data_IF_776357067387
#
_entry.id   IF_776357067387
#
_cell.length_a   1.000
_cell.length_b   1.000
_cell.length_c   1.000
_cell.angle_alpha   90.00
_cell.angle_beta   90.00
_cell.angle_gamma   90.00
#
_symmetry.space_group_name_H-M   'P 1'
#
loop_
_entity.id
_entity.type
_entity.pdbx_description
1 polymer ?
#
# COMPACT_ATOMS: atom_id res chain seq x y z
N UNK A 1 11.83 -15.56 8.10
CA UNK A 1 13.21 -14.62 7.18
C UNK A 1 12.50 -14.11 5.74
N UNK A 2 11.78 -15.07 5.05
CA UNK A 2 10.87 -14.44 3.70
C UNK A 2 10.26 -13.79 3.55
N UNK A 3 9.38 -13.75 5.12
CA UNK A 3 8.22 -12.39 5.57
C UNK A 3 8.77 -11.42 5.49
N UNK A 4 10.00 -11.28 6.03
CA UNK A 4 10.40 -10.45 6.08
C UNK A 4 11.32 -9.33 5.26
N UNK A 5 11.66 -10.24 4.21
CA UNK A 5 11.90 -9.59 3.24
C UNK A 5 11.14 -9.23 2.35
N UNK A 6 10.24 -9.61 2.11
CA UNK A 6 8.89 -9.60 1.57
C UNK A 6 8.35 -7.77 1.97
N UNK A 7 8.33 -7.71 3.19
CA UNK A 7 7.69 -6.45 3.89
C UNK A 7 8.94 -5.29 3.80
N UNK A 8 10.51 -5.57 3.76
CA UNK A 8 11.47 -4.84 3.46
C UNK A 8 10.86 -4.25 1.69
N UNK A 9 10.97 -5.48 0.98
CA UNK A 9 10.66 -5.11 -0.55
C UNK A 9 9.56 -4.12 -0.56
N UNK A 10 8.24 -4.47 0.30
CA UNK A 10 6.85 -4.15 0.25
C UNK A 10 7.27 -2.29 0.27
N UNK A 11 7.79 -2.00 1.20
CA UNK A 11 7.81 -0.75 1.96
C UNK A 11 8.92 0.39 1.02
N UNK A 12 9.61 -0.58 -0.19
CA UNK A 12 10.52 -0.13 -1.24
C UNK A 12 9.20 0.32 -2.55
N UNK A 13 8.59 -0.53 -2.43
CA UNK A 13 7.37 -0.59 -3.59
C UNK A 13 6.13 -0.51 -3.50
N UNK A 14 5.67 0.70 -2.07
CA UNK A 14 4.45 0.95 -2.28
C UNK A 14 4.04 1.25 -3.05
N UNK A 15 3.54 2.00 -4.11
CA UNK A 15 3.07 2.24 -5.42
C UNK A 15 2.84 0.76 -6.41
N UNK A 16 2.54 -0.34 -5.83
CA UNK A 16 2.90 -1.63 -6.67
C UNK A 16 1.94 -2.41 -5.40
N UNK A 17 1.08 -3.20 -6.53
CA UNK A 17 0.34 -3.87 -6.03
C UNK A 17 0.79 -5.09 -5.46
N UNK A 18 0.30 -6.06 -3.98
CA UNK A 18 0.55 -7.06 -3.55
C UNK A 18 1.34 -8.28 -4.47
N UNK A 19 0.43 -8.59 -5.78
CA UNK A 19 1.19 -9.39 -6.00
C UNK A 19 2.59 -8.59 -7.42
N UNK A 20 2.52 -7.92 -7.43
CA UNK A 20 3.95 -6.99 -8.20
C UNK A 20 5.17 -6.81 -7.40
N UNK A 21 4.63 -6.14 -6.22
CA UNK A 21 5.53 -6.54 -5.32
C UNK A 21 6.55 -7.62 -4.84
N UNK A 22 5.54 -8.64 -5.04
CA UNK A 22 5.82 -10.30 -4.76
C UNK A 22 6.74 -10.74 -5.71
N UNK A 23 6.29 -10.74 -7.08
CA UNK A 23 6.84 -10.70 -8.23
C UNK A 23 8.05 -9.84 -8.59
N UNK A 24 8.61 -8.81 -8.24
CA UNK A 24 10.19 -8.50 -8.38
C UNK A 24 10.69 -8.96 -7.20
N UNK A 25 10.32 -8.97 -5.53
CA UNK A 25 10.92 -9.53 -4.85
C UNK A 25 11.39 -10.77 -5.13
N UNK A 26 10.55 -11.84 -5.92
CA UNK A 26 11.37 -13.37 -6.21
C UNK A 26 12.32 -13.15 -7.24
N UNK A 27 12.13 -12.08 -8.13
CA UNK A 27 13.11 -12.13 -9.34
C UNK A 27 14.52 -11.25 -9.36
N UNK A 28 14.27 -10.09 -8.42
CA UNK A 28 15.18 -9.11 -7.75
C UNK A 28 15.07 -8.79 -6.48
N UNK A 29 15.29 -9.36 -5.14
CA UNK A 29 15.47 -9.33 -4.16
C UNK A 29 15.97 -8.04 -3.59
N UNK A 30 16.75 -7.64 -3.99
CA UNK A 30 17.80 -6.25 -3.89
C UNK A 30 17.31 -5.18 -4.46
N UNK A 31 16.10 -4.96 -5.16
CA UNK A 31 15.94 -4.12 -5.96
C UNK A 31 15.19 -2.68 -5.52
N UNK A 32 15.68 -1.62 -5.74
CA UNK A 32 15.25 -0.59 -4.64
C UNK A 32 14.09 0.11 -5.75
N UNK A 33 14.56 0.84 -6.88
CA UNK A 33 13.64 1.24 -7.60
C UNK A 33 13.45 0.76 -9.07
N UNK A 34 12.28 0.29 -9.74
CA UNK A 34 11.77 -0.39 -10.53
C UNK A 34 11.12 0.75 -11.50
N UNK A 35 10.94 0.64 -12.81
CA UNK A 35 10.05 1.03 -13.51
C UNK A 35 10.67 1.11 -15.44
N UNK A 36 9.37 1.33 -15.90
CA UNK A 36 9.63 0.65 -17.21
C UNK A 36 10.62 1.40 -18.75
N UNK A 37 10.93 0.70 -19.34
CA UNK A 37 11.91 1.07 -20.05
C UNK A 37 12.01 2.15 -20.72
N UNK A 38 10.76 2.92 -21.14
CA UNK A 38 10.89 3.98 -21.60
C UNK A 38 10.89 5.35 -20.46
N UNK A 39 10.46 4.58 -19.26
CA UNK A 39 10.38 5.72 -18.16
C UNK A 39 11.34 5.99 -17.87
N UNK A 40 12.45 5.01 -17.47
CA UNK A 40 13.84 5.45 -17.20
C UNK A 40 14.22 6.23 -18.10
N UNK A 41 14.22 6.28 -19.87
CA UNK A 41 14.62 7.09 -20.55
C UNK A 41 13.63 8.70 -19.97
N UNK A 42 12.76 8.42 -19.91
CA UNK A 42 11.23 9.89 -19.98
C UNK A 42 11.65 10.71 -19.02
N UNK A 43 11.69 10.18 -17.77
CA UNK A 43 11.49 10.84 -16.51
C UNK A 43 12.63 10.78 -15.36
N UNK A 44 13.55 9.85 -15.95
CA UNK A 44 14.52 9.30 -15.16
C UNK A 44 15.63 9.76 -16.43
N UNK A 45 16.00 10.53 -17.37
CA UNK A 45 17.19 10.47 -18.05
C UNK A 45 18.33 9.17 -17.97
N UNK A 46 17.93 8.26 -17.47
CA UNK A 46 18.67 6.75 -17.39
C UNK A 46 18.00 6.31 -19.15
N UNK A 47 19.17 5.07 -19.59
CA UNK A 47 18.49 4.05 -20.61
C UNK A 47 19.16 3.13 -19.37
N UNK A 48 18.53 1.73 -19.49
CA UNK A 48 18.98 0.36 -19.33
C UNK A 48 20.36 -0.31 -19.81
N UNK A 49 21.01 -0.75 -19.31
CA UNK A 49 21.67 -1.18 -19.79
C UNK A 49 21.90 -2.41 -20.87
N UNK A 50 22.83 -2.47 -22.05
CA UNK A 50 22.49 -4.07 -22.77
C UNK A 50 22.79 -5.22 -22.04
N UNK A 51 22.05 -6.17 -22.26
CA UNK A 51 21.78 -7.61 -21.98
C UNK A 51 21.22 -7.84 -20.66
N UNK A 52 20.81 -6.79 -20.14
CA UNK A 52 20.30 -6.85 -19.04
C UNK A 52 18.94 -7.41 -18.71
N UNK A 53 18.68 -7.96 -17.61
CA UNK A 53 17.34 -9.14 -17.36
C UNK A 53 16.40 -8.68 -17.13
N UNK A 54 15.00 -8.02 -17.99
CA UNK A 54 13.68 -7.59 -17.19
C UNK A 54 13.64 -8.16 -16.13
N UNK A 55 12.67 -7.44 -14.91
CA UNK A 55 11.80 -7.95 -14.24
C UNK A 55 10.58 -7.92 -15.08
N UNK A 56 9.50 -9.08 -14.67
CA UNK A 56 7.99 -9.47 -14.91
C UNK A 56 7.16 -8.47 -14.37
N UNK A 57 6.06 -8.05 -14.11
CA UNK A 57 5.44 -7.72 -13.32
C UNK A 57 3.72 -7.89 -14.79
N UNK A 58 2.91 -7.34 -13.81
CA UNK A 58 1.25 -7.55 -14.45
C UNK A 58 0.93 -5.94 -14.28
N UNK A 59 0.86 -5.36 -15.76
CA UNK A 59 0.00 -3.91 -15.71
C UNK A 59 -1.66 -4.77 -16.16
N UNK A 60 -2.64 -3.73 -16.11
CA UNK A 60 -3.61 -3.56 -16.57
C UNK A 60 -3.66 -2.89 -18.17
N UNK A 61 -4.39 -4.31 -18.83
CA UNK A 61 -4.78 -4.47 -20.11
C UNK A 61 -6.20 -4.54 -20.55
N UNK A 62 -7.06 -3.86 -19.98
CA UNK A 62 -8.36 -4.11 -20.12
C UNK A 62 -9.16 -3.54 -22.02
N UNK A 63 -9.51 -4.58 -21.89
CA UNK A 63 -9.85 -4.81 -23.67
C UNK A 63 -11.50 -4.06 -23.78
N UNK A 64 -11.98 -3.77 -24.78
CA UNK A 64 -13.15 -3.89 -25.53
C UNK A 64 -14.23 -4.78 -26.03
N UNK A 65 -15.21 -5.42 -25.66
CA UNK A 65 -16.46 -6.47 -26.31
C UNK A 65 -17.60 -5.34 -26.70
N UNK A 66 -18.16 -6.06 -27.95
CA UNK A 66 -19.44 -5.06 -28.00
C UNK A 66 -19.98 -6.64 -27.72
N UNK A 67 -21.22 -6.10 -26.73
CA UNK A 67 -22.15 -7.58 -26.13
C UNK A 67 -22.96 -6.93 -26.88
N UNK A 68 -24.30 -7.85 -27.33
CA UNK A 68 -25.53 -7.49 -27.43
C UNK A 68 -26.59 -8.50 -26.90
N UNK A 69 -27.31 -6.92 -25.77
CA UNK A 69 -28.27 -7.12 -24.85
C UNK A 69 -29.69 -7.25 -25.40
N UNK A 70 -30.31 -7.08 -24.27
CA UNK A 70 -31.97 -6.61 -24.73
C UNK A 70 -32.12 -5.33 -24.16
N UNK A 71 -32.54 -4.44 -25.41
CA UNK A 71 -32.72 -3.16 -24.81
C UNK A 71 -33.62 -2.60 -24.34
N UNK A 72 -33.28 -2.00 -23.07
CA UNK A 72 -34.48 -1.78 -21.81
C UNK A 72 -34.79 -0.56 -22.01
N UNK A 73 -35.59 0.28 -21.42
CA UNK A 73 -36.70 1.02 -21.68
C UNK A 73 -35.91 2.25 -20.58
N UNK A 74 -35.49 3.41 -20.50
CA UNK A 74 -34.25 4.01 -20.12
C UNK A 74 -35.19 4.63 -18.81
N UNK A 75 -36.33 4.94 -18.36
CA UNK A 75 -36.88 5.23 -17.39
C UNK A 75 -37.79 4.02 -16.85
N UNK A 76 -38.43 3.34 -17.43
CA UNK A 76 -38.91 1.76 -16.88
C UNK A 76 -38.31 0.93 -16.43
N UNK A 77 -37.33 1.04 -16.83
CA UNK A 77 -35.94 -0.81 -16.92
C UNK A 77 -36.70 -1.57 -17.82
N UNK A 78 -37.73 -1.46 -18.48
CA UNK A 78 -38.94 -3.12 -18.64
C UNK A 78 -37.94 -3.12 -20.46
N UNK A 79 -38.22 -4.27 -20.76
CA UNK A 79 -37.47 -4.98 -21.98
C UNK A 79 -38.50 -4.04 -22.75
N UNK A 80 -38.41 -3.29 -24.37
CA UNK A 80 -38.44 -3.21 -25.39
C UNK A 80 -38.31 -4.26 -26.54
N UNK A 81 -39.99 -3.98 -26.80
CA UNK A 81 -40.23 -5.07 -28.02
C UNK A 81 -40.13 -4.20 -29.21
N UNK A 82 -40.22 -4.95 -30.68
CA UNK A 82 -40.26 -4.50 -32.23
C UNK A 82 -41.87 -4.71 -31.81
N UNK A 83 -42.09 -4.09 -33.76
CA UNK A 83 -43.24 -4.69 -34.08
C UNK A 83 -43.93 -5.43 -34.03
N UNK A 84 -43.38 -6.87 -34.79
CA UNK A 84 -43.93 -8.43 -34.58
C UNK A 84 -43.25 -8.85 -32.89
N UNK A 85 -43.24 -8.02 -31.58
CA UNK A 85 -43.22 -8.41 -30.53
C UNK A 85 -42.15 -9.42 -30.00
N UNK A 86 -40.40 -9.30 -30.71
CA UNK A 86 -39.91 -9.81 -30.39
C UNK A 86 -39.23 -8.60 -29.10
N UNK A 87 -37.86 -9.33 -28.73
CA UNK A 87 -37.25 -8.27 -27.99
C UNK A 87 -36.27 -7.73 -28.88
N UNK A 88 -36.49 -6.06 -28.52
CA UNK A 88 -35.36 -5.49 -29.55
C UNK A 88 -33.59 -5.59 -28.60
N UNK A 89 -32.62 -5.74 -29.89
CA UNK A 89 -31.16 -5.55 -29.01
C UNK A 89 -30.51 -4.58 -29.33
N UNK A 90 -29.95 -4.56 -28.61
CA UNK A 90 -28.84 -3.11 -28.85
C UNK A 90 -27.00 -3.65 -28.54
N UNK A 91 -26.41 -2.78 -28.97
CA UNK A 91 -25.07 -2.98 -29.22
C UNK A 91 -24.52 -2.29 -28.04
N UNK A 92 -24.04 -3.08 -26.89
CA UNK A 92 -23.97 -2.39 -25.51
C UNK A 92 -21.98 -2.29 -25.67
N UNK A 93 -21.18 -1.40 -25.69
CA UNK A 93 -19.66 -1.82 -24.89
C UNK A 93 -19.18 -2.41 -23.84
N UNK A 94 -18.88 -3.14 -23.66
CA UNK A 94 -18.25 -3.82 -22.39
C UNK A 94 -16.54 -3.46 -22.26
N UNK A 95 -16.30 -3.05 -21.02
CA UNK A 95 -14.81 -3.37 -20.73
C UNK A 95 -14.49 -4.45 -20.05
N UNK A 96 -13.60 -5.36 -20.57
CA UNK A 96 -13.07 -6.51 -19.96
C UNK A 96 -12.04 -6.16 -19.22
N UNK A 97 -12.30 -6.70 -17.75
CA UNK A 97 -10.60 -6.28 -17.43
C UNK A 97 -9.55 -7.22 -17.36
N UNK A 98 -8.83 -7.04 -18.33
CA UNK A 98 -7.40 -8.10 -18.52
C UNK A 98 -5.98 -7.41 -17.65
N UNK A 99 -5.01 -8.24 -17.74
CA UNK A 99 -3.81 -8.16 -17.50
C UNK A 99 -2.84 -8.37 -18.36
N UNK A 100 -1.53 -8.09 -18.39
CA UNK A 100 -0.83 -8.61 -18.92
C UNK A 100 0.77 -8.41 -18.56
N UNK A 101 1.73 -9.53 -18.95
CA UNK A 101 3.31 -8.93 -18.83
C UNK A 101 3.55 -7.85 -19.15
N UNK A 102 4.41 -7.51 -18.24
CA UNK A 102 5.65 -6.25 -18.91
C UNK A 102 6.49 -6.31 -18.24
N UNK A 103 7.86 -5.44 -19.12
CA UNK A 103 8.76 -5.96 -18.50
C UNK A 103 9.34 -4.23 -17.70
N UNK A 104 9.97 -4.66 -16.23
CA UNK A 104 10.46 -3.15 -15.58
C UNK A 104 11.90 -3.78 -15.05
N UNK A 105 12.79 -2.73 -14.95
CA UNK A 105 14.20 -2.64 -14.97
C UNK A 105 14.62 -1.77 -13.63
N UNK A 106 15.12 -2.14 -12.53
CA UNK A 106 15.52 -1.45 -11.32
C UNK A 106 16.66 -0.68 -12.06
N UNK A 107 16.98 0.03 -11.17
CA UNK A 107 18.00 0.96 -10.90
C UNK A 107 19.47 0.85 -11.04
N UNK A 108 19.84 -0.53 -10.71
CA UNK A 108 20.85 -0.91 -10.83
C UNK A 108 21.08 -1.53 -12.36
N UNK A 109 20.12 -1.97 -12.91
CA UNK A 109 20.27 -2.01 -13.99
C UNK A 109 20.64 -1.20 -15.45
N UNK A 110 20.68 0.18 -14.94
CA UNK A 110 20.38 1.26 -15.28
C UNK A 110 21.58 2.42 -15.46
N UNK A 111 21.89 3.03 -16.53
CA UNK A 111 23.15 4.43 -16.11
C UNK A 111 22.63 5.20 -16.82
N UNK A 112 22.85 6.40 -16.63
CA UNK A 112 23.09 7.97 -16.66
C UNK A 112 22.96 8.69 -15.75
N UNK A 113 22.00 9.81 -15.62
CA UNK A 113 21.99 10.40 -14.57
C UNK A 113 21.36 10.29 -13.37
N UNK A 114 22.62 10.79 -11.74
CA UNK A 114 22.10 10.36 -11.36
C UNK A 114 20.51 10.82 -10.47
N UNK A 115 20.24 9.59 -9.48
CA UNK A 115 18.47 9.63 -9.29
C UNK A 115 18.97 10.37 -7.80
N UNK A 116 17.81 11.49 -7.50
CA UNK A 116 17.99 12.27 -6.65
C UNK A 116 17.45 10.83 -5.20
N UNK A 117 18.60 10.95 -4.26
CA UNK A 117 18.06 10.12 -2.89
C UNK A 117 16.85 10.82 -2.42
N UNK A 118 15.88 9.74 -2.46
CA UNK A 118 14.49 10.43 -1.50
C UNK A 118 14.55 10.71 -0.33
N UNK A 119 14.66 11.95 0.18
CA UNK A 119 14.55 12.81 1.26
C UNK A 119 14.25 12.48 2.16
N UNK A 120 13.58 11.38 2.12
CA UNK A 120 12.83 10.37 3.44
C UNK A 120 13.75 9.99 4.42
N UNK A 121 14.85 9.41 3.81
CA UNK A 121 15.99 9.28 5.01
C UNK A 121 16.68 10.44 5.29
N UNK A 122 16.81 12.03 5.07
CA UNK A 122 17.47 13.00 5.38
C UNK A 122 16.81 13.92 6.34
N UNK A 123 15.22 13.25 6.32
CA UNK A 123 14.20 13.83 7.37
C UNK A 123 14.11 13.41 8.59
N UNK A 124 14.81 12.20 9.05
CA UNK A 124 14.51 11.14 9.97
C UNK A 124 16.18 11.24 10.63
N UNK A 125 17.35 11.54 10.14
CA UNK A 125 18.14 12.02 11.00
C UNK A 125 18.51 12.84 12.13
N UNK A 126 16.87 14.21 11.70
CA UNK A 126 17.53 15.32 12.36
C UNK A 126 16.62 15.39 12.90
N UNK A 127 16.55 15.87 14.63
CA UNK A 127 15.34 16.04 15.19
C UNK A 127 14.20 16.85 14.88
N UNK A 128 14.21 17.71 13.72
CA UNK A 128 13.48 18.63 12.79
C UNK A 128 12.80 17.31 12.03
N UNK A 129 13.50 16.36 11.45
CA UNK A 129 12.41 15.19 10.33
C UNK A 129 11.78 14.66 11.61
N UNK A 130 12.03 13.69 13.11
CA UNK A 130 11.16 13.58 13.77
C UNK A 130 9.88 14.11 14.17
N UNK A 131 9.82 15.50 14.47
CA UNK A 131 8.64 16.30 14.97
C UNK A 131 8.21 16.31 13.81
N UNK A 132 8.36 16.59 12.19
CA UNK A 132 7.53 16.71 11.24
C UNK A 132 6.84 14.92 10.90
N UNK A 133 7.52 14.45 11.19
CA UNK A 133 6.69 12.73 11.30
C UNK A 133 5.49 12.65 12.23
N UNK A 134 5.82 12.96 13.63
CA UNK A 134 5.11 12.82 14.34
C UNK A 134 3.83 13.58 14.37
N UNK A 135 3.98 15.02 13.73
CA UNK A 135 3.27 15.49 13.03
C UNK A 135 2.03 15.28 12.33
N UNK A 136 2.96 14.41 11.21
CA UNK A 136 2.78 13.76 9.93
C UNK A 136 1.29 12.81 10.43
N UNK A 137 1.65 11.58 11.98
CA UNK A 137 0.96 10.66 12.07
C UNK A 137 0.30 11.05 12.68
N UNK A 138 0.12 12.37 13.66
CA UNK A 138 -1.31 12.92 14.30
C UNK A 138 -2.41 13.46 12.83
N UNK A 139 -1.38 13.79 11.98
CA UNK A 139 -2.61 14.33 11.22
C UNK A 139 -3.55 13.25 10.41
N UNK A 140 -3.07 12.27 10.18
CA UNK A 140 -3.51 11.27 9.40
C UNK A 140 -4.17 10.06 10.29
N UNK A 141 -4.05 9.87 11.80
CA UNK A 141 -4.62 9.16 12.85
C UNK A 141 -5.84 9.56 12.81
N UNK A 142 -7.01 8.54 12.52
CA UNK A 142 -8.61 8.78 12.41
C UNK A 142 -8.76 9.02 14.25
N UNK A 143 -8.12 8.96 14.93
CA UNK A 143 -8.03 9.37 16.41
C UNK A 143 -7.50 10.25 17.07
N UNK A 144 -7.59 11.10 17.76
CA UNK A 144 -6.06 11.86 18.85
C UNK A 144 -5.16 10.81 19.45
N UNK A 145 -4.06 11.40 19.03
CA UNK A 145 -3.02 10.80 19.49
C UNK A 145 -2.60 11.55 20.80
N UNK A 146 -2.13 11.31 21.70
CA UNK A 146 -1.75 11.55 23.30
C UNK A 146 -0.45 11.04 24.07
N UNK A 147 0.46 11.46 24.07
CA UNK A 147 1.72 10.68 25.07
C UNK A 147 1.15 11.12 26.42
N UNK A 148 1.86 9.74 27.11
CA UNK A 148 1.26 9.84 28.86
C UNK A 148 2.41 8.45 29.53
N UNK A 149 2.34 8.91 30.72
CA UNK A 149 2.80 8.06 31.13
C UNK A 149 1.98 6.45 31.49
N UNK A 150 2.62 5.06 30.57
CA UNK A 150 1.53 4.60 31.01
C UNK A 150 2.45 3.00 31.37
N UNK A 151 1.28 2.69 32.63
CA UNK A 151 1.94 1.80 33.72
C UNK A 151 2.09 0.11 33.10
N UNK A 152 3.42 -0.59 33.47
CA UNK A 152 3.59 -1.51 32.59
C UNK A 152 4.58 -1.57 32.15
N UNK A 153 4.69 -2.62 30.98
CA UNK A 153 5.63 -2.54 29.72
C UNK A 153 4.78 -2.34 29.05
N UNK A 154 3.33 -1.74 28.44
CA UNK A 154 2.99 -1.16 27.29
C UNK A 154 3.63 0.35 26.83
N UNK A 155 4.05 -0.30 25.69
CA UNK A 155 4.57 1.15 24.60
C UNK A 155 3.52 2.13 24.23
N UNK A 156 2.45 1.78 23.97
CA UNK A 156 1.10 2.47 23.78
C UNK A 156 -0.21 1.29 23.27
N UNK A 157 -1.42 2.10 23.14
CA UNK A 157 -2.59 1.39 22.90
C UNK A 157 -3.27 2.18 22.26
N UNK A 158 -4.31 1.36 21.87
CA UNK A 158 -5.37 2.10 20.66
C UNK A 158 -6.80 2.10 22.28
N UNK A 159 -7.53 2.65 22.44
CA UNK A 159 -8.46 2.73 23.11
C UNK A 159 -10.10 3.03 22.36
N UNK A 160 -10.25 1.86 22.08
CA UNK A 160 -11.66 2.06 21.37
C UNK A 160 -12.74 2.52 21.67
N UNK A 161 -13.15 3.19 23.04
CA UNK A 161 -14.14 3.40 23.77
C UNK A 161 -14.30 5.06 23.91
N UNK A 162 -12.65 5.22 24.10
CA UNK A 162 -12.52 6.42 23.90
C UNK A 162 -12.45 7.22 22.62
N UNK A 163 -12.39 6.02 21.93
CA UNK A 163 -11.44 6.75 20.42
C UNK A 163 -10.42 7.38 20.71
N UNK A 164 -9.43 7.51 21.31
CA UNK A 164 -7.93 7.67 21.29
C UNK A 164 -6.51 6.78 21.08
N UNK A 165 -5.46 7.47 21.07
CA UNK A 165 -3.86 6.75 21.27
C UNK A 165 -3.44 7.50 21.84
N UNK A 166 -2.74 6.68 22.96
CA UNK A 166 -2.17 6.77 23.93
C UNK A 166 -0.71 5.72 23.69
N UNK A 167 0.12 6.91 23.82
CA UNK A 167 1.73 6.48 24.08
C UNK A 167 2.73 6.75 25.04
N UNK A 168 3.59 6.28 24.88
CA UNK A 168 4.35 6.11 26.36
C UNK A 168 5.50 7.32 26.15
N UNK A 169 5.45 8.15 26.99
CA UNK A 169 6.39 9.23 26.98
C UNK A 169 7.55 8.61 27.38
N UNK A 170 8.50 9.36 26.85
CA UNK A 170 10.38 9.24 27.47
C UNK A 170 10.80 8.54 26.48
N UNK A 171 10.45 7.59 25.90
CA UNK A 171 11.02 6.47 24.33
C UNK A 171 11.95 7.43 23.87
N UNK A 172 12.58 6.35 23.28
CA UNK A 172 13.54 6.83 21.80
C UNK A 172 12.63 7.32 20.43
N UNK A 173 13.36 8.35 19.90
CA UNK A 173 12.63 8.61 18.92
C UNK A 173 12.15 7.27 17.84
N UNK A 174 12.95 6.58 17.36
CA UNK A 174 12.79 5.57 17.17
C UNK A 174 11.79 4.58 17.07
N UNK A 175 11.66 4.28 18.57
CA UNK A 175 10.40 3.55 19.67
C UNK A 175 9.17 4.00 19.55
N UNK A 176 9.28 5.58 19.82
CA UNK A 176 8.07 6.30 19.66
C UNK A 176 7.22 6.64 17.83
N UNK A 177 8.19 6.34 17.30
CA UNK A 177 7.67 6.65 15.51
C UNK A 177 6.81 5.10 15.42
N UNK A 178 7.72 3.87 15.81
CA UNK A 178 7.37 2.69 15.85
C UNK A 178 6.21 2.41 16.29
N UNK A 179 5.87 2.94 17.56
CA UNK A 179 4.29 2.70 18.35
C UNK A 179 3.40 3.50 18.08
N UNK A 180 3.74 4.93 17.65
CA UNK A 180 2.23 5.26 16.84
C UNK A 180 1.95 4.50 15.32
N UNK A 181 3.25 4.58 14.89
CA UNK A 181 2.70 3.96 13.34
C UNK A 181 1.82 1.92 13.84
N UNK A 182 2.68 1.81 14.80
CA UNK A 182 1.33 0.08 14.84
C UNK A 182 0.33 0.79 16.13
N UNK A 183 -0.20 1.68 16.85
CA UNK A 183 -1.52 1.89 17.10
C UNK A 183 -2.43 2.96 16.25
N UNK A 184 -1.41 3.35 15.09
CA UNK A 184 -2.58 4.13 14.29
C UNK A 184 -2.80 3.15 13.38
N UNK A 185 -2.07 2.03 13.19
CA UNK A 185 -2.87 0.32 12.01
C UNK A 185 -3.82 0.25 12.95
N UNK A 186 -3.55 -0.36 13.97
CA UNK A 186 -4.78 -0.84 14.87
C UNK A 186 -5.91 -0.10 14.61
N UNK A 187 -5.82 1.30 14.90
CA UNK A 187 -7.16 2.01 14.55
C UNK A 187 -7.51 2.28 13.21
N UNK A 188 -6.80 1.93 12.27
CA UNK A 188 -7.56 2.04 11.06
C UNK A 188 -7.73 0.37 10.53
N UNK A 189 -7.63 -0.39 11.05
CA UNK A 189 -7.69 -1.58 10.32
C UNK A 189 -8.36 -2.60 11.15
N UNK A 190 -8.97 -2.32 12.61
CA UNK A 190 -9.41 -3.53 13.54
C UNK A 190 -10.67 -2.37 14.12
N UNK A 191 -10.71 -1.13 13.81
CA UNK A 191 -11.72 0.04 14.36
C UNK A 191 -12.79 -0.41 13.77
N UNK A 192 -14.20 -1.01 14.13
CA UNK A 192 -15.15 -1.69 13.44
C UNK A 192 -16.26 -0.65 13.14
N UNK A 193 -16.18 0.72 13.69
CA UNK A 193 -16.94 1.74 13.24
C UNK A 193 -16.46 2.35 12.18
N UNK A 194 -14.77 2.50 11.31
CA UNK A 194 -14.30 2.56 10.19
C UNK A 194 -14.45 2.14 9.56
N UNK A 195 -14.61 0.47 9.53
CA UNK A 195 -14.63 -0.38 8.40
C UNK A 195 -15.78 -0.62 8.48
N UNK A 196 -16.61 0.10 8.34
CA UNK A 196 -18.81 0.05 7.69
C UNK A 196 -18.52 -0.94 6.59
N UNK A 197 -17.60 -1.12 5.46
CA UNK A 197 -17.96 -1.22 4.24
C UNK A 197 -17.65 -2.79 4.06
N UNK A 198 -17.39 -4.01 5.08
CA UNK A 198 -16.87 -5.18 5.21
C UNK A 198 -18.93 -5.67 5.50
N UNK A 199 -19.67 -5.10 4.35
CA UNK A 199 -20.97 -5.92 4.44
C UNK A 199 -21.07 -7.55 4.36
N UNK A 200 -19.51 -8.08 4.20
CA UNK A 200 -19.62 -9.46 4.05
C UNK A 200 -19.34 -9.99 5.95
N UNK A 201 -19.67 -10.62 6.25
CA UNK A 201 -19.65 -11.38 7.39
C UNK A 201 -18.26 -11.89 7.37
N UNK A 202 -16.85 -11.35 7.58
CA UNK A 202 -15.73 -12.09 7.43
C UNK A 202 -15.89 -12.34 8.92
N UNK A 203 -14.90 -13.57 9.38
CA UNK A 203 -15.18 -13.66 11.19
C UNK A 203 -14.24 -12.84 11.98
N UNK A 204 -14.83 -12.48 12.37
CA UNK A 204 -13.78 -11.67 13.50
C UNK A 204 -12.32 -12.45 13.75
N UNK A 205 -11.50 -11.04 13.10
CA UNK A 205 -9.89 -11.31 13.33
C UNK A 205 -9.49 -12.16 14.79
N UNK A 206 -8.61 -12.84 15.10
CA UNK A 206 -8.67 -12.95 16.56
C UNK A 206 -7.11 -11.70 16.81
N UNK A 207 -6.70 -12.46 18.13
CA UNK A 207 -5.81 -11.23 18.99
C UNK A 207 -4.58 -11.22 17.98
N UNK A 208 -3.84 -12.67 17.57
CA UNK A 208 -2.57 -12.61 16.91
C UNK A 208 -2.75 -12.02 15.26
N UNK A 209 -3.25 -12.23 15.15
CA UNK A 209 -3.81 -11.95 13.66
C UNK A 209 -3.37 -9.87 13.23
N UNK A 210 -4.56 -9.72 14.51
CA UNK A 210 -4.24 -8.32 14.32
C UNK A 210 -2.93 -7.41 14.98
N UNK A 211 -2.01 -8.22 15.70
CA UNK A 211 -1.05 -7.88 16.18
C UNK A 211 -0.16 -7.91 15.09
N UNK A 212 0.01 -9.49 14.45
CA UNK A 212 0.65 -9.58 13.34
C UNK A 212 0.63 -8.43 11.79
N UNK A 213 -0.86 -7.86 11.59
CA UNK A 213 -1.19 -7.15 10.61
C UNK A 213 -0.56 -5.47 10.88
N UNK A 214 -0.79 -4.92 12.36
CA UNK A 214 -0.21 -3.97 12.85
C UNK A 214 1.30 -3.47 12.45
N UNK A 215 1.93 -4.64 13.10
CA UNK A 215 3.26 -4.65 13.42
C UNK A 215 3.87 -5.01 11.84
N UNK A 216 3.20 -5.17 11.05
CA UNK A 216 3.71 -5.60 9.62
C UNK A 216 3.40 -4.09 9.10
N UNK A 217 2.53 -2.80 9.42
CA UNK A 217 2.34 -2.23 9.11
C UNK A 217 3.60 -0.93 8.94
N UNK A 218 3.71 -0.95 10.33
CA UNK A 218 4.65 -0.56 11.51
C UNK A 218 6.12 -0.79 10.88
N UNK A 219 6.38 -1.92 10.40
CA UNK A 219 7.90 -2.65 9.72
C UNK A 219 7.70 -1.39 8.81
N UNK A 220 6.77 -2.03 7.61
CA UNK A 220 7.14 -1.33 6.42
C UNK A 220 7.35 0.28 6.36
N UNK A 221 6.26 0.86 7.00
CA UNK A 221 6.69 2.43 6.95
C UNK A 221 8.07 2.78 7.78
N UNK A 222 8.22 2.11 8.63
CA UNK A 222 9.75 2.22 9.43
C UNK A 222 10.76 2.40 8.30
N UNK A 223 10.46 1.23 7.74
CA UNK A 223 11.68 0.46 6.73
C UNK A 223 11.77 1.49 5.95
N UNK A 224 10.60 2.22 5.00
CA UNK A 224 10.14 2.99 4.01
C UNK A 224 11.30 4.24 4.46
N UNK A 225 10.80 5.42 5.33
CA UNK A 225 11.81 6.11 6.46
C UNK A 225 12.55 6.12 6.77
N UNK A 226 13.36 4.70 6.47
CA UNK A 226 14.74 4.24 6.97
C UNK A 226 14.87 4.45 8.23
N UNK A 227 13.68 4.17 8.85
CA UNK A 227 13.83 3.52 10.52
C UNK A 227 14.44 2.20 10.93
N UNK A 228 15.22 2.13 11.98
CA UNK A 228 15.72 0.53 12.12
C UNK A 228 14.79 0.27 12.82
N UNK A 229 14.19 -1.04 12.85
CA UNK A 229 13.52 -1.48 14.09
C UNK A 229 13.42 -2.54 13.94
N UNK A 230 14.70 -3.59 14.01
CA UNK A 230 14.95 -4.74 13.42
C UNK A 230 15.45 -5.44 15.08
N UNK A 231 15.70 -4.40 15.92
CA UNK A 231 15.70 -5.00 17.62
C UNK A 231 14.03 -5.01 18.24
N UNK A 232 12.68 -4.71 17.43
CA UNK A 232 11.64 -4.23 18.11
C UNK A 232 10.88 -4.66 17.68
N UNK A 233 11.04 -5.95 16.47
CA UNK A 233 10.39 -6.31 15.15
C UNK A 233 10.37 -7.69 15.73
N UNK A 234 8.94 -8.58 15.57
CA UNK A 234 8.62 -9.66 15.54
C UNK A 234 10.18 -10.99 16.54
#
# INVERSE_FOLDING_TARGET
>A
EKYKTYLSTMSKFHNYSFNNTLLIAMQKPEATLVAGYKAWQKNFERHVNKGEKAIRILAPAPYKIKEERDKLDPVTGEMMFDENGMPQKEQVEVTIPAFRAVSVFDVSQTDGKPIPELEAQELLSTVEGYEDFVQALMNVAPVPIGFEDIPGDSKGYFHTEEKRIAVQENMSESQTLKTMVHEVAHSMLHNKEINRDDLMEAPAKDRNTKEVEAESVAYTVCQHFGIDTSDYSF
#
